data_IF_893197775484
#
_entry.id   IF_893197775484
#
_cell.length_a   1.000
_cell.length_b   1.000
_cell.length_c   1.000
_cell.angle_alpha   90.00
_cell.angle_beta   90.00
_cell.angle_gamma   90.00
#
_symmetry.space_group_name_H-M   'P 1'
#
loop_
_entity.id
_entity.type
_entity.pdbx_description
1 polymer ?
#
# COMPACT_ATOMS: atom_id res chain seq x y z
N UNK A 1 17.47 18.70 6.82
CA UNK A 1 17.73 17.54 7.08
C UNK A 1 16.96 17.03 7.98
N UNK A 2 15.88 16.00 7.92
CA UNK A 2 14.83 15.15 8.45
C UNK A 2 15.57 14.32 9.37
N UNK A 3 15.29 14.20 10.40
CA UNK A 3 15.81 13.50 12.10
C UNK A 3 15.11 12.36 11.28
N UNK A 4 16.06 11.08 11.88
CA UNK A 4 16.10 9.86 11.62
C UNK A 4 14.75 9.20 12.31
N UNK A 5 14.12 10.10 13.53
CA UNK A 5 12.33 10.31 13.85
C UNK A 5 11.31 10.65 12.78
N UNK A 6 11.69 11.32 12.29
CA UNK A 6 10.50 12.21 11.64
C UNK A 6 10.40 11.32 10.09
N UNK A 7 11.61 10.91 9.43
CA UNK A 7 11.81 9.79 8.48
C UNK A 7 10.91 8.18 8.97
N UNK A 8 10.95 7.99 10.28
CA UNK A 8 10.47 6.56 10.44
C UNK A 8 9.10 7.25 10.22
N UNK A 9 8.12 8.03 10.93
CA UNK A 9 6.82 8.60 11.52
C UNK A 9 6.64 8.79 10.03
N UNK A 10 7.02 9.26 9.17
CA UNK A 10 6.81 9.35 7.88
C UNK A 10 6.66 8.02 7.12
N UNK A 11 7.49 6.87 6.68
CA UNK A 11 7.50 5.48 6.34
C UNK A 11 6.23 5.14 6.98
N UNK A 12 5.89 4.73 8.39
CA UNK A 12 5.02 4.46 9.05
C UNK A 12 3.69 4.31 8.87
N UNK A 13 3.42 6.09 8.23
CA UNK A 13 2.47 6.58 8.24
C UNK A 13 2.12 6.53 6.62
N UNK A 14 2.55 6.40 5.50
CA UNK A 14 2.46 5.81 4.48
C UNK A 14 2.07 4.39 4.16
N UNK A 15 2.81 3.33 5.30
CA UNK A 15 2.55 1.89 4.88
C UNK A 15 1.22 1.67 5.53
N UNK A 16 1.44 2.29 6.41
CA UNK A 16 -0.67 1.96 7.26
C UNK A 16 -1.18 2.40 6.23
N UNK A 17 -1.33 3.81 5.54
CA UNK A 17 -2.09 4.17 4.54
C UNK A 17 -2.40 2.97 3.30
N UNK A 18 -1.16 2.55 2.84
CA UNK A 18 -1.11 1.65 1.71
C UNK A 18 -2.10 0.37 1.94
N UNK A 19 -1.30 0.22 2.86
CA UNK A 19 -2.24 -1.37 3.89
C UNK A 19 -4.16 -1.10 4.05
N UNK A 20 -4.28 0.12 4.55
CA UNK A 20 -5.60 0.55 4.81
C UNK A 20 -6.51 0.50 2.76
N UNK A 21 -5.98 0.87 1.80
CA UNK A 21 -5.99 1.07 0.87
C UNK A 21 -6.46 -0.17 0.07
N UNK A 22 -5.17 -1.11 0.40
CA UNK A 22 -5.35 -2.82 -0.17
C UNK A 22 -6.57 -3.20 0.64
N UNK A 23 -6.76 -3.15 2.25
CA UNK A 23 -7.64 -3.92 2.44
C UNK A 23 -9.55 -3.60 1.66
N UNK A 24 -9.25 -1.90 1.69
CA UNK A 24 -10.22 -1.23 1.05
C UNK A 24 -11.08 -2.02 -0.46
N UNK A 25 -9.73 -2.18 -1.04
CA UNK A 25 -9.69 -2.82 -2.17
C UNK A 25 -10.33 -4.59 -2.45
N UNK A 26 -9.76 -5.02 -1.05
CA UNK A 26 -9.68 -6.67 -0.82
C UNK A 26 -11.22 -6.73 -0.41
N UNK A 27 -12.23 -5.97 0.54
CA UNK A 27 -13.47 -5.43 0.45
C UNK A 27 -14.59 -5.55 -0.58
N UNK A 28 -13.53 -4.40 -1.76
CA UNK A 28 -14.66 -4.76 -2.68
C UNK A 28 -14.85 -5.32 -3.48
N UNK A 29 -13.66 -6.29 -3.52
CA UNK A 29 -13.89 -7.75 -4.72
C UNK A 29 -14.85 -8.56 -4.24
N UNK A 30 -14.71 -8.61 -2.50
CA UNK A 30 -15.84 -9.18 -1.94
C UNK A 30 -17.46 -9.09 -1.72
N UNK A 31 -17.46 -7.82 -2.10
CA UNK A 31 -18.86 -7.32 -2.81
C UNK A 31 -19.81 -7.63 -3.55
N UNK A 32 -21.02 -8.28 -3.58
CA UNK A 32 -22.10 -9.10 -4.51
C UNK A 32 -22.10 -8.74 -5.52
N UNK A 33 -22.35 -9.27 -6.50
CA UNK A 33 -22.91 -8.26 -7.92
C UNK A 33 -21.74 -6.72 -8.88
N UNK A 34 -20.52 -6.82 -8.21
CA UNK A 34 -19.75 -6.22 -9.10
C UNK A 34 -19.45 -6.81 -10.22
N UNK A 35 -18.91 -5.55 -11.51
CA UNK A 35 -19.15 -5.97 -12.73
C UNK A 35 -17.58 -6.76 -13.06
N UNK A 36 -17.47 -7.42 -14.09
CA UNK A 36 -16.32 -7.45 -14.17
C UNK A 36 -14.91 -6.60 -15.42
N UNK A 37 -15.85 -5.37 -15.41
CA UNK A 37 -15.06 -4.35 -15.60
C UNK A 37 -14.76 -3.69 -14.33
N UNK A 38 -15.60 -3.95 -13.27
CA UNK A 38 -14.99 -2.90 -11.89
C UNK A 38 -14.06 -3.90 -11.29
N UNK A 39 -14.57 -5.38 -11.37
CA UNK A 39 -13.12 -6.17 -10.77
C UNK A 39 -11.89 -5.89 -11.75
N UNK A 40 -12.03 -5.90 -12.61
CA UNK A 40 -10.85 -5.31 -13.66
C UNK A 40 -9.68 -4.15 -13.42
N UNK A 41 -10.35 -3.28 -12.36
CA UNK A 41 -10.30 -1.95 -12.39
C UNK A 41 -9.91 -2.16 -10.89
N UNK A 42 -10.22 -3.02 -9.78
CA UNK A 42 -10.01 -3.08 -8.71
C UNK A 42 -8.78 -4.02 -8.47
N UNK A 43 -8.69 -5.21 -9.51
CA UNK A 43 -7.54 -5.66 -9.47
C UNK A 43 -6.14 -5.05 -9.81
N UNK A 44 -6.58 -3.82 -11.11
CA UNK A 44 -4.98 -3.21 -11.69
C UNK A 44 -5.17 -2.49 -10.49
N UNK A 45 -5.60 -1.34 -9.58
CA UNK A 45 -5.01 -0.68 -8.85
C UNK A 45 -4.66 -1.75 -7.43
N UNK A 46 -5.31 -2.81 -7.45
CA UNK A 46 -4.76 -3.64 -5.91
C UNK A 46 -2.96 -3.99 -6.50
N UNK A 47 -2.53 -4.30 -7.84
CA UNK A 47 -1.86 -4.90 -8.16
C UNK A 47 -0.74 -3.58 -8.15
N UNK A 48 -0.64 -2.37 -8.62
CA UNK A 48 -0.44 -1.22 -8.04
C UNK A 48 0.36 -0.84 -6.51
N UNK A 49 -1.19 -1.11 -5.70
CA UNK A 49 -0.89 -0.51 -4.32
C UNK A 49 0.19 -2.22 -4.02
N UNK A 50 0.49 -3.18 -4.61
CA UNK A 50 1.13 -3.98 -4.10
C UNK A 50 2.25 -3.69 -4.15
N UNK A 51 2.72 -3.29 -5.78
CA UNK A 51 3.97 -2.94 -6.10
C UNK A 51 4.60 -1.66 -5.12
N UNK A 52 3.69 -0.57 -4.60
CA UNK A 52 4.25 0.20 -3.78
C UNK A 52 4.61 0.16 -2.46
N UNK A 53 3.69 -1.00 -2.05
CA UNK A 53 4.04 -1.40 -0.66
C UNK A 53 5.23 -2.46 -0.67
N UNK A 54 5.86 -2.89 -2.10
CA UNK A 54 6.73 -3.60 -1.83
C UNK A 54 8.33 -2.91 -1.85
N UNK A 55 7.95 -1.56 -2.96
CA UNK A 55 8.78 -0.45 -2.74
C UNK A 55 9.17 0.40 -1.36
N UNK A 56 7.97 0.62 -0.57
CA UNK A 56 8.35 0.91 0.58
C UNK A 56 9.05 -0.13 1.80
N UNK A 57 8.73 -0.88 1.54
CA UNK A 57 9.55 -2.09 2.41
C UNK A 57 11.04 -2.32 2.08
N UNK A 58 11.01 -2.39 1.05
CA UNK A 58 12.55 -2.16 0.41
C UNK A 58 13.13 -0.83 1.09
N UNK A 59 12.45 -0.04 1.07
CA UNK A 59 13.19 1.87 1.17
C UNK A 59 13.18 1.48 2.90
N UNK A 60 12.22 1.22 3.44
CA UNK A 60 12.79 0.28 4.98
C UNK A 60 13.71 -0.11 5.05
N UNK A 61 13.70 -1.40 5.23
CA UNK A 61 14.86 -1.90 5.09
C UNK A 61 16.49 -1.44 4.92
N UNK A 62 16.89 -0.90 3.80
CA UNK A 62 17.53 0.23 3.23
C UNK A 62 17.89 1.07 4.69
N UNK A 63 17.16 1.71 5.00
CA UNK A 63 17.19 2.39 6.56
C UNK A 63 17.35 1.83 7.47
N UNK A 64 17.14 0.74 8.06
CA UNK A 64 17.34 -0.07 9.06
C UNK A 64 18.94 -0.79 9.15
N UNK A 65 19.11 -0.97 7.65
CA UNK A 65 20.65 -1.50 7.54
C UNK A 65 21.80 -0.26 7.77
N UNK A 66 21.18 1.06 7.57
CA UNK A 66 22.31 2.30 7.62
C UNK A 66 22.36 3.02 9.09
#
# INVERSE_FOLDING_TARGET
MLTKDKLKETLLNELKEECLIILSLLNQLETPGISETQEDEILGELSARLVHLEIHAKETQEQIDS
#
